data_IF_943960664902
#
_entry.id   IF_943960664902
#
_cell.length_a   1.000
_cell.length_b   1.000
_cell.length_c   1.000
_cell.angle_alpha   90.00
_cell.angle_beta   90.00
_cell.angle_gamma   90.00
#
_symmetry.space_group_name_H-M   'P 1'
#
loop_
_entity.id
_entity.type
_entity.pdbx_description
1 polymer ?
#
# COMPACT_ATOMS: atom_id res chain seq x y z
N UNK A 1 48.42 -28.15 11.06
CA UNK A 1 47.46 -26.75 10.61
C UNK A 1 46.39 -27.79 10.09
N UNK A 2 44.63 -27.19 10.16
CA UNK A 2 44.18 -26.22 10.62
C UNK A 2 42.71 -26.24 11.01
N UNK A 3 42.60 -25.64 12.36
CA UNK A 3 41.11 -25.81 13.01
C UNK A 3 40.33 -25.33 12.13
N UNK A 4 39.25 -25.94 12.00
CA UNK A 4 37.75 -25.62 10.92
C UNK A 4 37.07 -24.80 11.93
N UNK A 5 37.15 -23.64 11.64
CA UNK A 5 35.89 -22.64 12.35
C UNK A 5 34.70 -22.45 12.06
N UNK A 6 34.12 -23.04 12.64
CA UNK A 6 32.30 -23.05 12.15
C UNK A 6 31.69 -22.03 13.39
N UNK A 7 31.89 -20.95 12.31
CA UNK A 7 31.51 -19.65 13.11
C UNK A 7 29.86 -19.54 13.59
N UNK A 8 29.84 -19.45 15.40
CA UNK A 8 28.24 -19.45 15.21
C UNK A 8 27.30 -18.28 15.07
N UNK A 9 27.53 -17.61 14.79
CA UNK A 9 27.26 -15.98 14.82
C UNK A 9 26.20 -15.80 13.06
N UNK A 10 26.42 -16.94 12.02
CA UNK A 10 25.94 -16.16 11.04
C UNK A 10 24.77 -16.43 10.95
N UNK A 11 23.69 -17.10 11.94
CA UNK A 11 22.76 -17.54 11.56
C UNK A 11 21.45 -16.58 12.40
N UNK A 12 21.86 -15.18 12.45
CA UNK A 12 20.94 -14.29 13.22
C UNK A 12 20.98 -12.87 12.26
N UNK A 13 21.38 -12.90 11.48
CA UNK A 13 21.42 -11.40 10.10
C UNK A 13 20.32 -11.71 9.77
N UNK A 14 19.66 -12.69 8.97
CA UNK A 14 18.77 -12.14 7.59
C UNK A 14 17.47 -12.15 8.18
N UNK A 15 16.87 -12.83 9.67
CA UNK A 15 15.51 -12.16 10.25
C UNK A 15 15.49 -11.07 10.01
N UNK A 16 16.27 -10.23 10.80
CA UNK A 16 15.65 -8.92 11.38
C UNK A 16 15.56 -7.53 10.39
N UNK A 17 16.53 -7.87 8.98
CA UNK A 17 15.52 -7.22 7.79
C UNK A 17 14.31 -7.35 7.09
N UNK A 18 14.18 -8.00 7.15
CA UNK A 18 12.89 -8.57 6.73
C UNK A 18 11.20 -7.83 7.20
N UNK A 19 11.89 -8.03 8.77
CA UNK A 19 10.53 -7.39 9.61
C UNK A 19 10.83 -5.87 9.76
N UNK A 20 11.63 -5.30 9.32
CA UNK A 20 11.85 -3.58 9.09
C UNK A 20 11.41 -3.21 8.25
N UNK A 21 11.65 -3.61 6.62
CA UNK A 21 11.00 -3.62 5.32
C UNK A 21 9.73 -3.96 5.50
N UNK A 22 9.32 -5.04 5.96
CA UNK A 22 7.59 -4.99 5.81
C UNK A 22 6.74 -4.23 6.31
N UNK A 23 7.56 -3.87 7.94
CA UNK A 23 6.45 -2.52 8.33
C UNK A 23 6.60 -1.17 8.09
N UNK A 24 7.64 -0.74 7.35
CA UNK A 24 8.36 0.33 6.58
C UNK A 24 7.25 0.16 5.77
N UNK A 25 7.14 -0.55 4.78
CA UNK A 25 5.97 -1.13 3.25
C UNK A 25 4.51 -0.66 3.66
N UNK A 26 4.07 -1.33 5.20
CA UNK A 26 2.96 -0.99 5.43
C UNK A 26 2.22 -0.08 6.09
N UNK A 27 3.47 1.24 6.46
CA UNK A 27 2.93 2.67 6.66
C UNK A 27 3.10 3.47 5.66
N UNK A 28 4.44 2.80 4.66
CA UNK A 28 4.09 3.79 3.47
C UNK A 28 2.78 3.42 2.77
N UNK A 29 1.73 2.54 2.80
CA UNK A 29 0.49 1.83 2.29
C UNK A 29 -0.18 2.89 3.09
N UNK A 30 -0.26 2.92 4.52
CA UNK A 30 -1.47 3.01 5.12
C UNK A 30 -1.28 5.22 4.68
N UNK A 31 -0.10 5.82 4.75
CA UNK A 31 -0.04 7.25 4.22
C UNK A 31 -0.62 7.31 2.74
N UNK A 32 -0.23 6.52 1.87
CA UNK A 32 -0.78 6.83 0.43
C UNK A 32 -2.55 6.34 0.67
N UNK A 33 -2.63 5.58 1.36
CA UNK A 33 -4.07 5.51 1.54
C UNK A 33 -4.67 6.68 1.86
N UNK A 34 -4.56 7.34 3.33
CA UNK A 34 -4.99 8.21 3.70
C UNK A 34 -4.49 9.80 2.79
N UNK A 35 -3.39 9.74 1.95
CA UNK A 35 -3.58 11.11 0.91
C UNK A 35 -4.45 11.01 0.22
N UNK A 36 -4.81 9.10 -0.42
CA UNK A 36 -5.83 9.47 -1.73
C UNK A 36 -7.22 9.47 -1.26
N UNK A 37 -7.85 9.48 0.29
CA UNK A 37 -8.86 9.82 0.65
C UNK A 37 -9.10 10.82 0.74
N UNK A 38 -7.80 11.78 1.09
CA UNK A 38 -7.79 12.98 0.96
C UNK A 38 -8.54 13.96 0.07
N UNK A 39 -7.12 13.04 -1.35
CA UNK A 39 -7.43 13.87 -2.09
C UNK A 39 -8.99 13.71 -3.11
N UNK A 40 -9.06 12.47 -3.09
CA UNK A 40 -10.41 12.31 -3.73
C UNK A 40 -11.49 12.85 -2.77
N UNK A 41 -11.60 13.13 -1.87
CA UNK A 41 -12.56 13.79 -0.74
C UNK A 41 -12.81 15.57 -1.38
N UNK A 42 -11.74 16.01 -1.55
CA UNK A 42 -10.70 17.60 -1.83
C UNK A 42 -11.94 17.49 -3.15
N UNK A 43 -11.47 16.64 -4.17
CA UNK A 43 -11.97 16.41 -5.20
C UNK A 43 -13.38 16.60 -5.87
N UNK A 44 -13.97 15.82 -4.76
CA UNK A 44 -15.62 15.74 -4.88
C UNK A 44 -16.34 16.60 -4.76
N UNK A 45 -15.67 17.46 -3.42
CA UNK A 45 -16.71 18.89 -2.77
C UNK A 45 -16.12 20.11 -3.90
N UNK A 46 -14.84 20.11 -4.31
CA UNK A 46 -14.50 21.51 -5.23
C UNK A 46 -15.49 21.17 -6.89
N UNK A 47 -15.57 19.59 -7.15
CA UNK A 47 -16.40 19.35 -8.18
C UNK A 47 -17.75 19.74 -8.09
N UNK A 48 -18.57 19.58 -6.94
CA UNK A 48 -19.61 19.73 -6.47
C UNK A 48 -20.12 21.42 -6.73
N UNK A 49 -19.21 21.93 -5.89
CA UNK A 49 -19.44 23.62 -5.47
C UNK A 49 -19.04 24.12 -6.98
N UNK A 50 -18.28 23.59 -7.66
CA UNK A 50 -18.09 24.23 -9.14
C UNK A 50 -19.12 23.69 -9.98
N UNK A 51 -19.83 22.98 -9.96
CA UNK A 51 -21.29 22.26 -10.48
C UNK A 51 -22.61 23.33 -10.16
N UNK A 52 -22.03 23.97 -8.77
CA UNK A 52 -23.20 24.47 -8.10
C UNK A 52 -23.38 25.64 -8.43
N UNK A 53 -21.82 26.63 -8.84
CA UNK A 53 -22.06 27.69 -9.32
C UNK A 53 -22.85 27.87 -10.85
N UNK A 54 -23.05 26.85 -11.84
CA UNK A 54 -23.68 27.14 -12.97
C UNK A 54 -25.16 26.43 -12.89
N UNK A 55 -25.63 25.32 -11.51
CA UNK A 55 -26.56 24.70 -11.64
C UNK A 55 -27.11 25.43 -10.49
N UNK A 56 -27.13 26.44 -9.78
CA UNK A 56 -27.52 26.86 -8.30
C UNK A 56 -28.58 26.21 -7.67
N UNK A 57 -27.88 24.68 -7.78
CA UNK A 57 -28.95 23.75 -7.03
C UNK A 57 -27.85 22.90 -6.44
N UNK A 58 -27.66 22.58 -5.11
CA UNK A 58 -27.07 21.59 -4.57
C UNK A 58 -27.07 20.38 -4.78
N UNK A 59 -26.30 19.48 -5.15
CA UNK A 59 -26.68 18.12 -5.10
C UNK A 59 -26.55 17.39 -3.59
N UNK A 60 -27.63 16.57 -3.17
CA UNK A 60 -27.90 15.66 -1.79
C UNK A 60 -26.52 15.22 -1.79
N UNK A 61 -26.32 15.41 -0.11
CA UNK A 61 -24.95 14.42 0.26
C UNK A 61 -25.12 13.42 0.04
N UNK A 62 -25.84 12.56 0.12
CA UNK A 62 -25.38 10.97 -0.35
C UNK A 62 -25.26 10.96 -1.38
N UNK A 63 -25.53 11.43 -2.85
CA UNK A 63 -24.75 11.42 -3.89
C UNK A 63 -23.25 11.74 -4.28
N UNK A 64 -23.43 12.91 -3.50
CA UNK A 64 -21.70 12.95 -3.25
C UNK A 64 -20.88 11.74 -2.64
N UNK A 65 -21.35 11.31 -1.63
CA UNK A 65 -20.88 10.51 -0.95
C UNK A 65 -21.00 8.88 -1.60
N UNK A 66 -21.97 8.89 -2.26
CA UNK A 66 -21.88 7.78 -3.20
C UNK A 66 -20.60 7.60 -4.45
N UNK A 67 -20.59 8.47 -5.18
CA UNK A 67 -19.83 9.36 -5.89
C UNK A 67 -18.36 9.01 -5.51
N UNK A 68 -17.69 9.12 -3.99
CA UNK A 68 -16.90 9.41 -3.68
C UNK A 68 -16.27 7.91 -3.20
N UNK A 69 -17.59 7.39 -2.56
CA UNK A 69 -17.11 5.71 -2.43
C UNK A 69 -16.73 4.84 -3.35
N UNK A 70 -17.35 5.42 -4.72
CA UNK A 70 -17.46 4.52 -6.17
C UNK A 70 -15.65 4.65 -6.49
N UNK A 71 -15.42 6.10 -6.56
CA UNK A 71 -13.75 6.35 -6.83
C UNK A 71 -12.69 5.94 -5.99
N UNK A 72 -13.01 5.36 -4.48
CA UNK A 72 -12.21 5.56 -3.19
C UNK A 72 -12.14 3.62 -3.83
N UNK A 73 -12.82 3.00 -4.20
CA UNK A 73 -12.67 1.92 -4.33
C UNK A 73 -12.32 1.64 -5.77
N UNK A 74 -12.48 2.40 -7.00
CA UNK A 74 -11.77 1.94 -7.60
C UNK A 74 -10.58 2.33 -8.03
N UNK A 75 -9.71 3.46 -7.12
CA UNK A 75 -8.37 3.70 -6.71
C UNK A 75 -8.02 2.38 -5.88
N UNK A 76 -8.55 1.65 -4.64
CA UNK A 76 -8.10 0.88 -3.63
C UNK A 76 -8.08 -0.72 -4.73
N UNK A 77 -9.01 -0.55 -5.76
CA UNK A 77 -8.96 -2.09 -6.42
C UNK A 77 -7.72 -1.28 -7.86
N UNK A 78 -7.08 -0.65 -8.41
CA UNK A 78 -6.06 -0.37 -8.37
C UNK A 78 -4.78 -0.70 -8.12
N UNK A 79 -4.79 -0.27 -6.65
CA UNK A 79 -3.65 -0.47 -6.27
C UNK A 79 -3.33 -2.00 -5.85
N UNK A 80 -2.73 -2.68 -6.84
CA UNK A 80 -1.91 -3.77 -7.05
C UNK A 80 -1.46 -4.39 -5.66
N UNK A 81 -1.37 -5.19 -5.01
CA UNK A 81 -1.04 -5.60 -4.09
C UNK A 81 0.52 -5.66 -4.23
N UNK A 82 1.30 -5.39 -3.34
CA UNK A 82 2.50 -5.48 -3.42
C UNK A 82 2.79 -6.95 -3.64
N UNK A 83 3.69 -7.86 -4.34
CA UNK A 83 3.84 -9.41 -4.87
C UNK A 83 4.71 -9.60 -3.59
N UNK A 84 4.40 -10.95 -3.23
CA UNK A 84 5.07 -11.37 -1.83
C UNK A 84 6.80 -11.18 -2.18
N UNK A 85 7.76 -10.91 -1.26
CA UNK A 85 8.78 -10.81 -1.46
C UNK A 85 9.51 -12.21 -2.03
N UNK A 86 9.82 -12.02 -3.42
CA UNK A 86 10.08 -13.04 -4.57
C UNK A 86 11.20 -13.94 -3.50
N UNK A 87 11.22 -15.32 -3.31
CA UNK A 87 11.70 -16.57 -2.74
C UNK A 87 12.34 -16.57 -4.34
N UNK A 88 13.72 -16.22 -3.85
CA UNK A 88 14.57 -16.61 -5.01
C UNK A 88 14.64 -18.06 -5.54
N UNK A 89 14.74 -18.28 -6.41
CA UNK A 89 14.78 -19.83 -7.40
C UNK A 89 15.79 -20.36 -6.47
N UNK A 90 16.78 -19.98 -6.16
CA UNK A 90 17.99 -20.93 -5.26
C UNK A 90 17.44 -21.24 -3.81
N UNK A 91 16.57 -21.19 -3.63
CA UNK A 91 16.01 -21.81 -2.43
C UNK A 91 15.32 -23.54 -2.50
N UNK A 92 15.53 -23.64 -3.29
CA UNK A 92 15.06 -24.88 -4.11
C UNK A 92 15.77 -26.17 -4.10
N UNK A 93 17.42 -26.16 -4.18
CA UNK A 93 17.59 -27.16 -4.61
C UNK A 93 18.63 -27.63 -3.54
N UNK A 94 17.81 -28.93 -3.14
CA UNK A 94 18.50 -29.55 -2.49
C UNK A 94 18.83 -30.53 -2.45
N UNK A 95 20.13 -31.44 -3.37
CA UNK A 95 19.65 -32.85 -3.69
C UNK A 95 19.95 -33.81 -2.27
N UNK A 96 19.32 -34.86 -2.48
CA UNK A 96 19.48 -36.25 -1.94
C UNK A 96 21.15 -36.78 -1.43
#
# INVERSE_FOLDING_TARGET
MGKSGSNPWSIGIKQQHGFSISLCKSNANAICQIKLIFQASIYQLWKERNACIFIAVSSPPRIIHHALDRLLRDLLLSIKAAPPPAQSPLQFYWPP
#
